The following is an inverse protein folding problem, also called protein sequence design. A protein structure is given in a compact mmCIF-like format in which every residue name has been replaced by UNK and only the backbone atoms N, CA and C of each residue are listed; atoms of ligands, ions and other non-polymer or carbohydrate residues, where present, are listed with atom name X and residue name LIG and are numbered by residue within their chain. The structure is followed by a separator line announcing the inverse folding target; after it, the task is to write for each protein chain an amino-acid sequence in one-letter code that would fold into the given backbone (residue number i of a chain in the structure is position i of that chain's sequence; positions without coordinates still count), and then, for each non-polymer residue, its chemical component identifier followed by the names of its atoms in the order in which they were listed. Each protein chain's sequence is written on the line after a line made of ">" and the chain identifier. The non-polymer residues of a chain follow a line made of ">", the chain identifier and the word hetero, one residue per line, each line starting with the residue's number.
data_IF_545504052594
#
_entry.id   IF_545504052594
#
_cell.length_a   1.000
_cell.length_b   1.000
_cell.length_c   1.000
_cell.angle_alpha   90.00
_cell.angle_beta   90.00
_cell.angle_gamma   90.00
#
_symmetry.space_group_name_H-M   'P 1'
#
loop_
_entity.id
_entity.type
_entity.pdbx_description
1 polymer ?
#
# COMPACT_ATOMS: atom_id res chain seq x y z
N UNK A 1 -65.92 61.62 -29.58
CA UNK A 1 -64.66 61.54 -29.28
C UNK A 1 -64.60 61.23 -27.84
N UNK A 2 -63.78 60.28 -27.46
CA UNK A 2 -62.52 59.85 -26.39
C UNK A 2 -62.12 58.21 -26.28
N UNK A 3 -61.46 58.02 -26.33
CA UNK A 3 -60.67 56.76 -26.79
C UNK A 3 -60.33 56.02 -25.47
N UNK A 4 -61.28 54.94 -25.30
CA UNK A 4 -60.75 53.70 -23.88
C UNK A 4 -59.70 53.43 -23.96
N UNK A 5 -58.78 53.90 -23.45
CA UNK A 5 -57.11 53.13 -22.78
C UNK A 5 -57.25 51.31 -23.06
N UNK A 6 -56.37 50.88 -24.25
CA UNK A 6 -55.96 49.28 -23.98
C UNK A 6 -55.22 49.35 -22.80
N UNK A 7 -55.23 48.12 -22.03
CA UNK A 7 -54.58 47.47 -21.05
C UNK A 7 -53.22 46.62 -21.50
N UNK A 8 -52.43 46.90 -21.20
CA UNK A 8 -51.07 46.51 -21.26
C UNK A 8 -51.13 45.15 -20.46
N UNK A 9 -50.89 43.40 -21.02
CA UNK A 9 -50.79 42.25 -20.11
C UNK A 9 -49.17 42.56 -19.22
N UNK A 10 -50.19 42.49 -17.83
CA UNK A 10 -49.05 42.52 -16.63
C UNK A 10 -47.92 41.09 -17.19
N UNK A 11 -46.92 41.13 -17.21
CA UNK A 11 -45.57 40.19 -17.72
C UNK A 11 -45.19 39.74 -16.42
N UNK A 12 -45.58 38.61 -16.04
CA UNK A 12 -45.50 37.53 -14.63
C UNK A 12 -44.64 38.07 -14.16
N UNK A 13 -44.83 38.21 -13.02
CA UNK A 13 -43.48 38.15 -11.50
C UNK A 13 -43.60 36.90 -11.16
N UNK A 14 -43.32 35.95 -11.72
CA UNK A 14 -42.31 34.54 -11.44
C UNK A 14 -41.07 34.53 -11.12
N UNK A 15 -40.46 35.43 -10.54
CA UNK A 15 -39.26 34.86 -10.01
C UNK A 15 -38.96 33.92 -8.84
N UNK A 16 -38.94 33.29 -9.72
CA UNK A 16 -38.70 31.82 -8.76
C UNK A 16 -37.26 32.39 -8.14
N UNK A 17 -36.89 32.28 -6.62
CA UNK A 17 -35.45 32.77 -6.58
C UNK A 17 -34.14 31.79 -6.91
N UNK A 18 -33.19 32.36 -7.06
CA UNK A 18 -32.29 31.41 -8.39
C UNK A 18 -31.79 30.26 -7.45
N UNK A 19 -31.59 28.83 -7.91
CA UNK A 19 -31.35 27.57 -7.03
C UNK A 19 -29.65 28.02 -6.37
N UNK A 20 -29.17 29.29 -6.33
CA UNK A 20 -27.86 29.01 -5.13
C UNK A 20 -28.13 29.77 -4.11
N UNK A 21 -29.56 30.07 -3.77
CA UNK A 21 -29.93 30.09 -2.05
C UNK A 21 -30.00 28.92 -1.01
N UNK A 22 -29.45 28.04 -1.73
CA UNK A 22 -28.58 26.88 -0.74
C UNK A 22 -28.59 27.68 0.93
N UNK A 23 -29.20 27.06 1.76
CA UNK A 23 -28.98 27.93 2.86
C UNK A 23 -27.66 27.69 3.38
N UNK A 24 -27.18 28.57 3.62
CA UNK A 24 -25.51 28.32 3.73
C UNK A 24 -25.13 27.48 5.03
N UNK A 25 -26.02 27.37 5.60
CA UNK A 25 -25.82 25.87 6.64
C UNK A 25 -25.54 24.61 5.53
N UNK A 26 -26.59 24.48 5.26
CA UNK A 26 -26.50 23.09 4.31
C UNK A 26 -25.44 22.94 3.38
N UNK A 27 -24.61 24.12 2.63
CA UNK A 27 -23.38 24.00 2.17
C UNK A 27 -22.44 23.93 3.24
N UNK A 28 -22.17 24.49 4.10
CA UNK A 28 -21.18 24.25 5.41
C UNK A 28 -21.06 22.99 5.77
N UNK A 29 -22.62 22.01 5.96
CA UNK A 29 -22.48 20.92 6.63
C UNK A 29 -22.11 19.90 5.52
N UNK A 30 -22.37 20.04 4.51
CA UNK A 30 -21.56 19.50 3.28
C UNK A 30 -20.42 19.82 2.83
N UNK A 31 -19.45 20.60 3.55
CA UNK A 31 -17.98 21.26 2.83
C UNK A 31 -17.62 20.26 4.56
N UNK A 32 -18.43 20.27 5.72
CA UNK A 32 -17.60 19.28 7.05
C UNK A 32 -18.21 17.87 6.38
N UNK A 33 -18.65 17.25 5.96
CA UNK A 33 -19.37 16.38 6.04
C UNK A 33 -18.16 15.89 5.08
N UNK A 34 -17.55 16.32 3.96
CA UNK A 34 -17.20 16.29 3.12
C UNK A 34 -15.05 15.83 3.30
N UNK A 35 -15.27 16.61 4.70
CA UNK A 35 -13.58 17.07 5.06
C UNK A 35 -13.68 15.65 6.37
N UNK A 36 -15.02 15.47 7.13
CA UNK A 36 -14.43 13.82 7.36
C UNK A 36 -14.40 12.92 6.68
N UNK A 37 -15.40 12.59 5.71
CA UNK A 37 -15.24 11.74 4.66
C UNK A 37 -13.66 11.66 4.47
N UNK A 38 -12.79 12.83 3.74
CA UNK A 38 -11.72 12.94 3.09
C UNK A 38 -10.81 12.41 4.44
N UNK A 39 -10.63 12.75 5.78
CA UNK A 39 -9.90 12.35 6.38
C UNK A 39 -10.50 10.98 7.02
N UNK A 40 -11.53 10.40 7.01
CA UNK A 40 -11.90 9.13 7.92
C UNK A 40 -11.19 8.13 6.45
N UNK A 41 -11.21 8.28 5.18
CA UNK A 41 -10.35 7.68 4.24
C UNK A 41 -9.10 7.53 4.36
N UNK A 42 -8.63 8.55 4.45
CA UNK A 42 -6.99 8.69 4.88
C UNK A 42 -6.43 7.81 6.09
N UNK A 43 -7.43 8.29 7.11
CA UNK A 43 -7.13 7.27 8.41
C UNK A 43 -7.58 5.84 8.27
N UNK A 44 -8.20 5.56 7.33
CA UNK A 44 -8.63 3.96 7.14
C UNK A 44 -7.36 3.28 6.15
N UNK A 45 -7.17 3.96 5.17
CA UNK A 45 -5.39 3.75 4.27
C UNK A 45 -4.76 3.52 4.92
N UNK A 46 -4.38 4.29 5.83
CA UNK A 46 -3.16 4.35 6.60
C UNK A 46 -3.12 3.03 7.65
N UNK A 47 -4.03 2.97 8.14
CA UNK A 47 -4.59 1.89 9.23
C UNK A 47 -3.92 0.43 8.22
N UNK A 48 -4.64 0.20 7.12
CA UNK A 48 -4.73 -0.63 6.25
C UNK A 48 -3.08 -1.10 5.99
N UNK A 49 -2.20 -0.30 5.58
CA UNK A 49 -1.20 0.34 5.09
C UNK A 49 -0.11 -0.54 6.29
N UNK A 50 -0.36 -0.22 7.39
CA UNK A 50 0.36 -0.54 8.78
C UNK A 50 0.01 -2.01 9.42
N UNK A 51 -1.45 -2.04 8.73
CA UNK A 51 -1.63 -3.40 9.07
C UNK A 51 -0.93 -4.29 8.25
N UNK A 52 -0.42 -4.55 7.06
CA UNK A 52 -0.12 -4.98 5.69
C UNK A 52 1.40 -5.32 6.32
N UNK A 53 1.86 -4.27 6.05
CA UNK A 53 3.29 -3.73 6.62
C UNK A 53 3.83 -4.57 7.75
N UNK A 54 3.16 -4.26 8.96
CA UNK A 54 3.07 -5.15 9.76
C UNK A 54 3.14 -6.63 9.66
N UNK A 55 1.75 -7.58 8.87
CA UNK A 55 1.48 -8.69 8.67
C UNK A 55 2.93 -9.24 7.64
N UNK A 56 3.59 -8.59 6.73
CA UNK A 56 4.29 -8.65 5.98
C UNK A 56 6.05 -9.01 6.99
N UNK A 57 6.33 -7.99 7.45
CA UNK A 57 7.03 -8.03 8.40
C UNK A 57 7.25 -9.32 9.65
N UNK A 58 6.21 -9.75 10.34
CA UNK A 58 5.54 -11.07 10.57
C UNK A 58 6.25 -12.49 10.06
N UNK A 59 5.81 -12.17 8.44
CA UNK A 59 5.99 -13.60 7.47
C UNK A 59 7.11 -13.35 7.37
N UNK A 60 8.01 -12.39 7.60
CA UNK A 60 9.34 -12.61 7.44
C UNK A 60 10.06 -13.20 8.57
N UNK A 61 9.60 -12.32 9.65
CA UNK A 61 10.07 -12.97 10.88
C UNK A 61 10.03 -15.24 10.90
N UNK A 62 8.93 -15.03 10.63
CA UNK A 62 8.25 -16.93 10.33
C UNK A 62 9.37 -17.64 9.74
N UNK A 63 9.24 -16.82 8.54
CA UNK A 63 10.22 -17.44 7.89
C UNK A 63 12.28 -17.36 8.38
N UNK A 64 12.43 -16.51 9.34
CA UNK A 64 13.80 -16.58 9.83
C UNK A 64 14.02 -17.51 10.87
N UNK A 65 12.71 -18.29 11.52
CA UNK A 65 12.29 -19.02 12.30
C UNK A 65 12.49 -20.54 11.36
N UNK A 66 12.14 -20.23 10.24
CA UNK A 66 12.10 -22.00 9.34
C UNK A 66 12.14 -21.20 7.88
N UNK A 67 13.52 -21.48 7.34
CA UNK A 67 13.63 -20.67 5.99
C UNK A 67 13.43 -21.82 5.25
N UNK A 68 13.22 -22.75 5.77
CA UNK A 68 12.83 -23.87 4.33
C UNK A 68 11.21 -23.30 3.69
N UNK A 69 10.65 -23.14 4.69
CA UNK A 69 9.45 -22.38 4.33
C UNK A 69 9.37 -20.93 3.10
N UNK A 70 10.46 -20.54 3.37
CA UNK A 70 11.15 -19.40 2.48
C UNK A 70 11.26 -19.65 1.21
N UNK A 71 11.98 -20.25 1.06
CA UNK A 71 12.33 -21.66 -0.17
C UNK A 71 11.63 -22.15 -0.84
N UNK A 72 10.67 -22.65 -0.32
CA UNK A 72 9.46 -23.32 -0.93
C UNK A 72 8.70 -22.39 -1.24
N UNK A 73 8.40 -20.90 -0.94
CA UNK A 73 6.88 -20.40 -1.33
C UNK A 73 8.17 -19.80 -2.34
N UNK A 74 9.17 -19.43 -2.80
CA UNK A 74 10.02 -18.62 -4.12
C UNK A 74 10.04 -20.05 -4.75
N UNK A 75 10.34 -21.22 -4.68
CA UNK A 75 9.77 -22.41 -5.47
C UNK A 75 8.96 -22.73 -5.87
N UNK A 76 7.65 -22.27 -5.23
CA UNK A 76 6.37 -21.79 -6.16
C UNK A 76 6.10 -20.53 -6.73
N UNK A 77 6.48 -19.62 -6.68
CA UNK A 77 6.47 -18.47 -6.99
C UNK A 77 7.55 -18.81 -8.82
N UNK A 78 8.87 -19.27 -8.57
CA UNK A 78 9.32 -19.66 -9.47
C UNK A 78 8.68 -20.49 -10.95
N UNK A 79 8.14 -21.85 -10.03
CA UNK A 79 7.37 -22.81 -11.07
C UNK A 79 6.13 -21.70 -11.76
N UNK A 80 5.26 -21.03 -11.10
CA UNK A 80 3.99 -20.40 -11.56
C UNK A 80 4.65 -19.91 -12.84
N UNK A 81 5.72 -18.53 -12.63
CA UNK A 81 5.88 -17.34 -13.37
C UNK A 81 6.87 -18.05 -14.79
N UNK A 82 7.23 -19.57 -14.20
CA UNK A 82 7.94 -20.42 -15.56
C UNK A 82 6.81 -20.61 -16.27
N UNK A 83 5.94 -21.40 -15.92
CA UNK A 83 4.71 -21.96 -16.69
C UNK A 83 3.80 -20.27 -17.36
N UNK A 84 3.79 -19.34 -17.03
CA UNK A 84 3.28 -18.40 -17.49
C UNK A 84 4.02 -18.06 -18.42
N UNK A 85 5.49 -17.95 -18.49
CA UNK A 85 6.30 -17.68 -19.54
C UNK A 85 6.23 -18.46 -20.60
N UNK A 86 6.45 -20.38 -20.16
CA UNK A 86 5.93 -20.96 -21.44
C UNK A 86 4.74 -20.96 -21.71
N UNK A 87 3.79 -20.82 -21.12
CA UNK A 87 2.48 -20.44 -21.83
C UNK A 87 2.62 -19.40 -23.21
N UNK A 88 3.20 -18.47 -22.98
CA UNK A 88 3.73 -17.30 -23.63
C UNK A 88 4.31 -17.50 -24.56
N UNK A 89 5.26 -18.29 -24.67
CA UNK A 89 5.74 -19.03 -25.96
C UNK A 89 5.43 -19.81 -26.64
N UNK A 90 4.29 -20.53 -25.82
CA UNK A 90 3.67 -21.35 -26.91
C UNK A 90 2.58 -20.86 -27.55
N UNK A 91 2.17 -19.72 -27.19
CA UNK A 91 1.30 -19.01 -28.22
C UNK A 91 1.82 -18.20 -28.89
N UNK A 92 3.46 -17.88 -29.25
CA UNK A 92 3.77 -17.32 -29.93
C UNK A 92 4.48 -15.83 -29.37
N UNK A 93 3.51 -15.49 -28.69
CA UNK A 93 3.91 -13.87 -27.97
C UNK A 93 5.32 -13.75 -27.13
N UNK A 94 5.91 -15.28 -27.15
CA UNK A 94 7.54 -14.81 -27.06
C UNK A 94 8.69 -15.25 -27.57
N UNK A 95 9.01 -15.12 -28.15
CA UNK A 95 10.81 -15.64 -29.08
C UNK A 95 11.16 -16.95 -27.67
N UNK A 96 12.01 -17.39 -28.65
CA UNK A 96 12.40 -18.85 -27.74
C UNK A 96 13.98 -18.24 -26.96
N UNK A 97 14.28 -17.00 -27.56
CA UNK A 97 15.65 -16.34 -26.94
C UNK A 97 14.99 -15.72 -25.96
N UNK A 98 13.91 -14.84 -26.05
CA UNK A 98 13.48 -13.86 -24.88
C UNK A 98 13.16 -14.83 -24.05
N UNK A 99 12.06 -16.04 -24.10
CA UNK A 99 11.97 -17.00 -22.60
C UNK A 99 12.60 -17.14 -22.28
N UNK A 100 14.27 -17.88 -22.58
CA UNK A 100 15.48 -18.67 -21.85
C UNK A 100 16.02 -17.55 -21.39
N UNK A 101 16.15 -15.77 -21.51
CA UNK A 101 16.83 -15.00 -21.53
C UNK A 101 15.58 -14.68 -19.70
N UNK A 102 14.21 -14.62 -19.86
CA UNK A 102 13.60 -13.99 -18.87
C UNK A 102 13.79 -15.43 -17.51
N UNK A 103 13.84 -16.83 -18.25
CA UNK A 103 13.60 -17.93 -17.05
C UNK A 103 15.03 -17.81 -16.21
N UNK A 104 16.39 -17.40 -16.80
CA UNK A 104 17.21 -17.45 -16.17
C UNK A 104 17.52 -15.59 -15.34
N UNK A 105 16.72 -14.92 -15.33
CA UNK A 105 16.27 -13.68 -14.83
C UNK A 105 15.05 -14.17 -13.42
N UNK A 106 14.51 -15.39 -13.56
CA UNK A 106 13.21 -15.52 -13.03
C UNK A 106 14.24 -16.24 -11.74
N UNK A 107 15.16 -17.36 -12.45
CA UNK A 107 15.73 -18.02 -11.38
C UNK A 107 16.92 -17.52 -10.43
N UNK A 108 17.53 -16.31 -10.77
CA UNK A 108 18.06 -15.33 -10.23
C UNK A 108 17.61 -14.31 -9.21
N UNK A 109 16.61 -14.00 -9.68
CA UNK A 109 15.63 -13.38 -8.66
C UNK A 109 14.81 -14.29 -7.38
N UNK A 110 14.91 -15.59 -7.77
CA UNK A 110 14.58 -16.72 -6.78
C UNK A 110 15.51 -17.05 -5.48
N UNK A 111 16.74 -17.28 -6.69
CA UNK A 111 18.01 -17.43 -5.43
C UNK A 111 18.65 -16.09 -4.44
N UNK A 112 17.94 -14.87 -5.25
CA UNK A 112 18.53 -13.61 -4.48
C UNK A 112 17.54 -13.55 -2.95
N UNK A 113 16.33 -13.81 -3.73
CA UNK A 113 15.19 -13.62 -2.41
C UNK A 113 14.89 -14.48 -1.68
N UNK A 114 15.88 -15.93 -1.78
CA UNK A 114 16.10 -17.06 -1.07
C UNK A 114 17.35 -16.38 0.32
N UNK A 115 18.17 -16.21 -0.34
CA UNK A 115 19.33 -15.90 0.31
C UNK A 115 19.23 -14.34 0.86
N UNK A 116 18.98 -13.82 0.71
CA UNK A 116 18.83 -12.58 1.47
C UNK A 116 18.07 -12.73 3.07
N UNK A 117 18.53 -11.84 3.74
CA UNK A 117 18.18 -12.09 5.27
C UNK A 117 16.82 -11.55 5.37
N UNK A 118 16.04 -12.40 5.91
CA UNK A 118 14.68 -12.36 6.25
C UNK A 118 14.42 -11.64 7.44
N UNK A 119 15.51 -11.20 8.08
CA UNK A 119 15.56 -10.36 9.18
C UNK A 119 15.48 -8.94 8.72
N UNK A 120 16.76 -8.77 8.09
CA UNK A 120 16.93 -8.08 7.32
C UNK A 120 15.55 -7.42 6.79
N UNK A 121 14.98 -7.80 5.77
CA UNK A 121 13.31 -8.00 5.20
C UNK A 121 12.38 -7.33 6.32
N UNK A 122 12.48 -8.33 7.36
CA UNK A 122 11.18 -8.26 8.39
C UNK A 122 11.49 -6.88 9.31
N UNK A 123 12.97 -6.11 8.98
CA UNK A 123 13.07 -4.88 10.01
C UNK A 123 12.59 -3.93 9.20
N UNK A 124 12.68 -3.53 7.99
CA UNK A 124 12.13 -3.20 6.80
C UNK A 124 11.20 -2.51 6.32
N UNK A 125 10.27 -3.44 6.81
CA UNK A 125 8.38 -4.12 6.57
C UNK A 125 8.13 -3.24 8.13
N UNK A 126 8.38 -3.56 9.60
CA UNK A 126 8.36 -3.04 10.68
C UNK A 126 8.45 -1.21 10.71
N UNK A 127 9.81 -1.00 10.05
CA UNK A 127 10.16 0.60 9.83
C UNK A 127 9.38 1.11 9.08
N UNK A 128 8.82 0.33 7.80
CA UNK A 128 7.51 1.18 6.98
C UNK A 128 6.69 1.15 8.07
N UNK A 129 6.50 0.39 8.44
CA UNK A 129 4.85 -0.20 9.36
C UNK A 129 4.76 1.34 10.37
N UNK A 130 6.19 1.54 11.07
CA UNK A 130 6.43 2.52 12.11
C UNK A 130 6.43 4.36 11.96
N UNK A 131 7.19 4.70 10.63
CA UNK A 131 7.82 5.87 10.57
C UNK A 131 6.79 5.83 9.04
N UNK A 132 6.17 5.50 8.22
CA UNK A 132 5.40 5.72 7.34
C UNK A 132 3.85 6.01 7.47
N UNK A 133 3.28 5.35 8.21
CA UNK A 133 1.44 5.32 8.73
C UNK A 133 1.88 5.39 10.46
N UNK A 134 2.60 6.25 11.12
CA UNK A 134 2.02 6.93 12.18
C UNK A 134 2.29 8.43 12.05
N UNK A 135 1.31 9.06 12.63
CA UNK A 135 -0.17 9.15 12.93
C UNK A 135 -1.17 9.08 11.80
N UNK A 136 -1.73 7.83 12.60
CA UNK A 136 -2.63 7.57 13.74
C UNK A 136 -1.90 6.55 14.14
N UNK A 137 -1.60 6.22 15.90
CA UNK A 137 -1.39 5.08 16.55
C UNK A 137 -2.02 4.14 16.64
N UNK A 138 -2.18 3.50 15.49
CA UNK A 138 -3.18 1.93 15.65
C UNK A 138 -2.56 0.58 16.25
N UNK A 139 -3.48 -0.24 16.65
CA UNK A 139 -2.43 -1.21 16.84
C UNK A 139 -1.04 -1.89 16.55
N UNK A 140 -1.69 -1.82 15.19
CA UNK A 140 -0.41 -2.55 14.06
C UNK A 140 0.79 -1.85 14.23
N UNK A 141 0.64 -0.42 14.31
CA UNK A 141 2.19 0.72 14.38
C UNK A 141 2.38 0.36 15.88
N UNK A 142 1.82 -0.09 16.86
CA UNK A 142 1.99 -0.59 18.58
C UNK A 142 3.03 -1.76 18.12
N UNK A 143 1.97 -2.60 17.41
CA UNK A 143 3.05 -4.08 17.29
C UNK A 143 4.18 -4.29 16.60
N UNK A 144 4.28 -3.36 15.16
CA UNK A 144 5.13 -3.11 14.70
C UNK A 144 6.54 -2.44 15.67
N UNK A 145 6.35 -1.38 16.18
CA UNK A 145 7.35 -0.98 17.24
C UNK A 145 8.11 -1.86 17.93
N UNK A 146 7.24 -2.50 18.84
CA UNK A 146 7.75 -3.65 19.34
C UNK A 146 8.99 -4.82 18.86
N UNK A 147 7.74 -5.12 17.45
CA UNK A 147 8.88 -6.02 16.86
C UNK A 147 10.06 -5.30 15.72
N UNK A 148 9.86 -4.15 15.58
CA UNK A 148 11.19 -3.79 14.75
C UNK A 148 11.95 -3.57 16.04
N UNK A 149 12.27 -3.25 17.28
CA UNK A 149 13.11 -3.62 18.45
C UNK A 149 13.61 -5.11 18.51
N UNK A 150 12.94 -5.97 18.68
CA UNK A 150 12.87 -7.37 18.68
C UNK A 150 13.59 -7.93 17.67
N UNK A 151 13.28 -7.35 16.27
CA UNK A 151 13.87 -7.97 14.89
C UNK A 151 15.32 -7.37 14.56
N UNK A 152 15.34 -6.04 15.35
CA UNK A 152 17.03 -5.63 14.97
C UNK A 152 17.86 -6.47 15.90
N UNK A 153 18.09 -6.89 17.16
CA UNK A 153 18.65 -7.24 18.29
C UNK A 153 18.77 -8.89 17.62
N UNK A 154 17.97 -9.15 17.04
CA UNK A 154 17.70 -10.70 15.91
C UNK A 154 19.17 -10.60 15.04
N UNK A 155 18.67 -9.63 14.42
CA UNK A 155 19.71 -8.81 12.78
C UNK A 155 21.04 -9.26 13.58
N UNK A 156 21.58 -8.14 14.21
CA UNK A 156 22.99 -7.69 15.13
C UNK A 156 23.17 -9.45 15.26
N UNK A 157 22.87 -10.31 15.93
CA UNK A 157 23.21 -11.66 16.37
C UNK A 157 23.12 -12.09 14.59
N UNK A 158 22.83 -12.41 13.84
CA UNK A 158 22.61 -12.97 12.99
C UNK A 158 24.39 -12.19 11.64
N UNK A 159 24.46 -10.60 11.88
CA UNK A 159 25.24 -10.13 11.78
C UNK A 159 26.81 -10.57 12.11
N UNK A 160 26.71 -10.54 13.40
CA UNK A 160 27.52 -11.12 14.39
C UNK A 160 28.07 -12.90 14.08
N UNK A 161 27.44 -13.46 13.91
CA UNK A 161 27.44 -14.76 13.82
C UNK A 161 28.31 -15.13 12.40
N UNK A 162 27.87 -14.35 11.08
CA UNK A 162 28.82 -13.56 10.09
C UNK A 162 30.07 -13.27 10.48
N UNK A 163 30.30 -12.93 10.75
CA UNK A 163 31.38 -11.87 11.63
C UNK A 163 31.05 -10.59 9.76
N UNK A 164 29.83 -10.13 10.04
CA UNK A 164 29.83 -9.11 9.08
C UNK A 164 29.77 -7.74 9.74
N UNK A 165 30.71 -6.68 9.49
CA UNK A 165 31.04 -5.73 9.79
C UNK A 165 29.47 -4.87 9.92
N UNK A 166 28.91 -3.94 11.27
CA UNK A 166 27.87 -3.14 11.34
C UNK A 166 28.20 -1.83 12.19
N UNK A 167 27.32 -0.74 12.05
CA UNK A 167 27.65 0.06 12.95
C UNK A 167 26.01 0.01 13.44
N UNK A 168 25.74 0.87 14.64
CA UNK A 168 24.39 0.91 14.98
C UNK A 168 23.38 1.71 13.91
N UNK A 169 24.04 2.68 13.55
CA UNK A 169 23.22 3.72 12.52
C UNK A 169 22.75 3.51 11.13
N UNK A 170 23.21 1.74 10.87
CA UNK A 170 22.81 0.98 9.63
C UNK A 170 21.66 0.23 10.42
N UNK A 171 21.15 -0.14 11.36
CA UNK A 171 20.52 -0.69 11.56
C UNK A 171 19.05 0.36 12.52
N UNK A 172 19.11 1.46 11.99
CA UNK A 172 18.21 2.48 12.88
C UNK A 172 17.27 2.76 11.47
#
# INVERSE_FOLDING_TARGET
>A
MSLTAQALPEGGRDARPPAWTASWRGAALALLACAAAVYATATCDLWLRARSACLEGEKYLAWHRDPGRKAAHFDEVLAARTAELEASRRRGALSDADCAAKLVLLRRERDFRVEESSLKVAHAWFQTAVELFSPPESRWVRRARVRLAETRELWKKELDSKKVPYRDYMLE
#
